data_IF_651663870812
#
_entry.id   IF_651663870812
#
_cell.length_a   1.000
_cell.length_b   1.000
_cell.length_c   1.000
_cell.angle_alpha   90.00
_cell.angle_beta   90.00
_cell.angle_gamma   90.00
#
_symmetry.space_group_name_H-M   'P 1'
#
loop_
_entity.id
_entity.type
_entity.pdbx_description
1 polymer ?
#
# COMPACT_ATOMS: atom_id res chain seq x y z
N UNK A 1 -39.62 14.14 -59.16
CA UNK A 1 -38.89 13.38 -58.98
C UNK A 1 -39.05 13.50 -56.90
N UNK A 2 -39.71 12.56 -56.71
CA UNK A 2 -39.75 12.65 -55.29
C UNK A 2 -38.75 12.23 -54.36
N UNK A 3 -37.65 12.06 -53.53
CA UNK A 3 -36.90 10.95 -53.16
C UNK A 3 -37.33 10.46 -51.93
N UNK A 4 -37.77 9.24 -51.98
CA UNK A 4 -38.24 8.79 -50.98
C UNK A 4 -37.68 8.25 -49.70
N UNK A 5 -38.34 9.34 -48.69
CA UNK A 5 -37.57 9.69 -47.26
C UNK A 5 -37.60 8.60 -46.76
N UNK A 6 -38.59 7.36 -46.84
CA UNK A 6 -39.05 6.06 -46.44
C UNK A 6 -37.82 4.87 -45.98
N UNK A 7 -36.50 4.93 -47.34
CA UNK A 7 -35.35 4.44 -47.12
C UNK A 7 -34.00 4.81 -45.83
N UNK A 8 -34.49 5.95 -45.41
CA UNK A 8 -33.32 6.26 -44.45
C UNK A 8 -33.04 6.25 -43.52
N UNK A 9 -34.43 5.63 -42.75
CA UNK A 9 -34.35 5.31 -41.64
C UNK A 9 -33.99 3.43 -41.06
N UNK A 10 -33.86 2.62 -42.07
CA UNK A 10 -33.64 1.36 -41.77
C UNK A 10 -31.91 1.36 -41.52
N UNK A 11 -31.37 1.90 -42.75
CA UNK A 11 -29.77 2.32 -42.60
C UNK A 11 -29.12 2.99 -41.49
N UNK A 12 -30.22 4.18 -40.84
CA UNK A 12 -29.50 4.88 -39.88
C UNK A 12 -29.52 3.92 -38.34
N UNK A 13 -30.65 2.92 -38.42
CA UNK A 13 -30.48 2.35 -37.32
C UNK A 13 -28.83 1.12 -37.48
N UNK A 14 -28.63 0.82 -38.69
CA UNK A 14 -28.48 -0.36 -38.93
C UNK A 14 -26.44 0.44 -38.88
N UNK A 15 -26.33 1.62 -38.56
CA UNK A 15 -24.93 2.19 -38.64
C UNK A 15 -24.86 2.60 -36.88
N UNK A 16 -25.90 3.04 -36.46
CA UNK A 16 -25.69 2.64 -35.10
C UNK A 16 -25.79 1.60 -34.39
N UNK A 17 -26.02 0.34 -34.82
CA UNK A 17 -25.89 -1.14 -34.13
C UNK A 17 -24.47 -1.16 -34.90
N UNK A 18 -23.74 -1.22 -35.58
CA UNK A 18 -22.53 -1.07 -36.03
C UNK A 18 -21.85 -0.55 -35.07
N UNK A 19 -21.73 0.86 -35.06
CA UNK A 19 -20.97 1.33 -33.96
C UNK A 19 -21.04 1.23 -32.64
N UNK A 20 -21.89 0.20 -31.99
CA UNK A 20 -22.09 -0.28 -30.88
C UNK A 20 -21.19 -1.91 -30.59
N UNK A 21 -21.00 -2.33 -32.05
CA UNK A 21 -19.96 -3.63 -32.25
C UNK A 21 -18.26 -3.33 -32.26
N UNK A 22 -18.31 -2.16 -31.64
CA UNK A 22 -16.62 -1.99 -31.35
C UNK A 22 -16.68 -1.13 -30.28
N UNK A 23 -16.80 -2.29 -29.17
CA UNK A 23 -16.28 -1.78 -27.93
C UNK A 23 -14.59 -2.42 -28.06
N UNK A 24 -13.61 -1.77 -27.56
CA UNK A 24 -12.16 -1.95 -27.54
C UNK A 24 -12.43 -2.60 -26.26
N UNK A 25 -12.03 -4.21 -25.98
CA UNK A 25 -11.91 -4.60 -25.22
C UNK A 25 -10.51 -5.02 -24.28
N UNK A 26 -10.46 -3.61 -23.77
CA UNK A 26 -9.36 -3.02 -22.87
C UNK A 26 -9.13 -4.69 -21.96
N UNK A 27 -8.11 -5.27 -22.61
CA UNK A 27 -7.06 -6.29 -21.51
C UNK A 27 -6.87 -5.12 -20.66
N UNK A 28 -7.15 -4.98 -19.85
CA UNK A 28 -6.72 -4.55 -18.11
C UNK A 28 -5.74 -5.43 -18.15
N UNK A 29 -4.31 -5.14 -18.32
CA UNK A 29 -2.88 -5.74 -17.51
C UNK A 29 -3.47 -5.53 -16.13
N UNK A 30 -2.80 -6.86 -15.53
CA UNK A 30 -3.42 -6.66 -13.71
C UNK A 30 -2.34 -5.92 -13.53
N UNK A 31 -3.18 -4.69 -12.82
CA UNK A 31 -2.83 -3.88 -11.97
C UNK A 31 -2.82 -4.12 -10.86
N UNK A 32 -1.52 -4.01 -10.36
CA UNK A 32 -0.90 -4.58 -8.85
C UNK A 32 -1.78 -3.40 -8.40
N UNK A 33 -1.84 -3.56 -6.47
CA UNK A 33 -2.76 -3.10 -5.97
C UNK A 33 -1.87 -1.70 -5.76
N UNK A 34 -0.42 -1.63 -5.57
CA UNK A 34 0.16 -0.03 -5.62
C UNK A 34 0.28 0.92 -6.77
N UNK A 35 -0.50 0.33 -7.92
CA UNK A 35 -1.46 1.20 -9.05
C UNK A 35 -2.82 1.32 -8.83
N UNK A 36 -3.31 0.67 -8.33
CA UNK A 36 -4.89 1.25 -7.51
C UNK A 36 -5.02 2.20 -6.52
N UNK A 37 -3.79 2.54 -5.33
CA UNK A 37 -3.34 3.39 -4.73
C UNK A 37 -2.53 4.64 -5.44
N UNK A 38 -2.12 4.66 -6.80
CA UNK A 38 -1.49 5.69 -7.22
C UNK A 38 -2.67 6.03 -8.36
N UNK A 39 -3.01 5.41 -8.34
CA UNK A 39 -5.03 6.14 -9.27
C UNK A 39 -5.45 7.04 -8.64
N UNK A 40 -5.61 6.48 -7.07
CA UNK A 40 -6.20 7.39 -5.90
C UNK A 40 -5.69 8.36 -5.64
N UNK A 41 -4.54 8.42 -5.69
CA UNK A 41 -3.95 10.07 -5.19
C UNK A 41 -3.57 9.35 -3.98
N UNK A 42 -3.12 7.97 -3.90
CA UNK A 42 -2.62 7.63 -3.13
C UNK A 42 -0.89 7.36 -2.47
N UNK A 43 -0.22 6.99 -2.42
CA UNK A 43 1.32 7.07 -2.42
C UNK A 43 1.37 5.56 -2.48
N UNK A 44 2.37 4.64 -3.10
CA UNK A 44 2.23 3.20 -3.07
C UNK A 44 2.90 2.43 -2.16
N UNK A 45 3.64 3.01 -1.13
CA UNK A 45 4.46 2.50 0.10
C UNK A 45 3.52 2.88 1.17
N UNK A 46 1.91 2.79 1.34
CA UNK A 46 1.59 3.18 2.55
C UNK A 46 1.13 1.63 2.73
N UNK A 47 1.48 0.25 1.99
CA UNK A 47 1.76 -1.05 1.85
C UNK A 47 3.34 -1.49 1.61
N UNK A 48 3.13 -2.91 2.74
CA UNK A 48 4.37 -3.53 2.29
C UNK A 48 4.74 -4.02 0.84
N UNK A 49 6.01 -4.05 0.40
CA UNK A 49 6.35 -4.67 -0.36
C UNK A 49 6.07 -6.23 -0.70
N UNK A 50 5.56 -7.00 -2.07
CA UNK A 50 5.24 -8.08 -2.05
C UNK A 50 4.04 -8.09 -2.38
N UNK A 51 3.19 -7.55 -1.94
CA UNK A 51 1.65 -7.91 -2.21
C UNK A 51 1.50 -9.01 -3.63
N UNK A 52 0.63 -10.04 -3.41
CA UNK A 52 1.05 -10.89 -4.58
C UNK A 52 -0.89 -10.88 -4.54
N UNK A 53 -1.49 -11.37 -3.18
CA UNK A 53 -2.95 -11.89 -3.43
C UNK A 53 -3.69 -10.84 -2.52
N UNK A 54 -4.37 -9.94 -3.64
CA UNK A 54 -5.37 -9.16 -3.57
C UNK A 54 -6.92 -9.17 -3.79
N UNK A 55 -8.14 -8.08 -3.62
CA UNK A 55 -9.09 -8.10 -4.69
C UNK A 55 -9.51 -7.00 -4.33
N UNK A 56 -9.76 -6.38 -5.20
CA UNK A 56 -10.55 -5.02 -5.10
C UNK A 56 -12.15 -5.43 -6.06
N UNK A 57 -12.88 -4.95 -5.16
CA UNK A 57 -14.29 -4.66 -5.41
C UNK A 57 -15.05 -3.07 -6.53
N UNK A 58 -14.95 -3.51 -7.93
CA UNK A 58 -15.03 -2.51 -8.55
C UNK A 58 -16.24 -1.55 -8.26
N UNK A 59 -17.44 -1.88 -7.68
CA UNK A 59 -18.63 -1.35 -7.63
C UNK A 59 -18.59 -0.51 -6.37
N UNK A 60 -17.97 -1.56 -4.89
CA UNK A 60 -17.62 -0.88 -3.63
C UNK A 60 -16.77 0.13 -3.31
N UNK A 61 -15.43 -0.04 -3.93
CA UNK A 61 -14.20 0.19 -4.08
C UNK A 61 -13.29 -0.45 -2.71
N UNK A 62 -14.01 -1.67 -2.10
CA UNK A 62 -13.72 -2.11 -1.24
C UNK A 62 -12.28 -3.28 -1.82
N UNK A 63 -11.10 -2.82 -0.78
CA UNK A 63 -9.82 -3.68 -1.40
C UNK A 63 -9.89 -4.69 0.14
N UNK A 64 -9.05 -6.09 -0.36
CA UNK A 64 -8.73 -6.74 0.82
C UNK A 64 -7.09 -7.30 0.38
N UNK A 65 -6.39 -7.43 1.29
CA UNK A 65 -4.74 -7.72 1.00
C UNK A 65 -4.88 -8.94 1.90
N UNK A 66 -4.01 -10.32 1.71
CA UNK A 66 -3.85 -11.37 2.26
C UNK A 66 -2.04 -11.64 2.24
N UNK A 67 -1.56 -10.78 3.60
CA UNK A 67 -0.47 -11.24 3.44
C UNK A 67 -0.18 -12.88 4.17
N UNK A 68 1.13 -13.34 3.64
CA UNK A 68 1.66 -14.79 4.15
C UNK A 68 1.49 -15.00 5.29
N UNK A 69 1.58 -13.55 6.57
CA UNK A 69 2.30 -13.80 8.15
C UNK A 69 2.22 -11.84 8.07
N UNK A 70 1.93 -11.60 9.49
CA UNK A 70 1.82 -10.98 10.15
C UNK A 70 3.04 -10.19 9.79
N UNK A 71 3.59 -8.65 9.43
CA UNK A 71 4.96 -8.41 9.61
C UNK A 71 5.03 -6.46 9.92
N UNK A 72 6.24 -6.40 10.24
CA UNK A 72 6.34 -5.09 10.93
C UNK A 72 7.07 -4.00 9.65
N UNK A 73 6.68 -3.22 9.65
CA UNK A 73 7.88 -2.21 8.66
C UNK A 73 8.48 -1.02 9.46
N UNK A 74 9.65 -0.68 9.02
CA UNK A 74 10.16 0.37 9.94
C UNK A 74 10.48 1.57 8.87
N UNK A 75 9.24 2.83 9.50
CA UNK A 75 9.20 3.99 8.76
C UNK A 75 9.72 5.12 9.68
N UNK A 76 9.71 6.32 10.21
CA UNK A 76 9.76 7.05 11.26
C UNK A 76 9.60 6.52 12.87
N UNK A 77 7.93 5.62 12.62
CA UNK A 77 7.70 5.06 13.36
C UNK A 77 7.63 3.31 13.01
N UNK A 78 7.22 2.37 14.05
CA UNK A 78 7.04 1.10 13.20
C UNK A 78 5.44 1.40 12.77
N UNK A 79 5.08 0.48 11.52
CA UNK A 79 3.58 0.28 11.35
C UNK A 79 3.49 -1.59 11.44
N UNK A 80 2.92 -1.95 12.13
CA UNK A 80 2.59 -3.31 11.43
C UNK A 80 1.43 -3.69 11.03
N UNK A 81 1.53 -4.94 10.28
CA UNK A 81 0.26 -5.26 9.28
C UNK A 81 -0.09 -6.52 9.66
N UNK A 82 -1.46 -7.26 9.40
CA UNK A 82 -2.15 -8.42 9.99
C UNK A 82 -1.80 -9.22 9.15
N UNK A 83 -2.56 -10.36 9.01
CA UNK A 83 -2.71 -11.52 7.91
C UNK A 83 -3.83 -11.26 6.92
N UNK A 84 -4.94 -10.48 7.09
CA UNK A 84 -5.53 -10.00 6.23
C UNK A 84 -5.78 -8.26 6.77
N UNK A 85 -5.34 -7.30 5.28
CA UNK A 85 -5.43 -5.83 5.68
C UNK A 85 -7.09 -6.06 4.91
N UNK A 86 -7.89 -4.67 5.10
CA UNK A 86 -8.92 -4.70 4.28
C UNK A 86 -9.67 -2.81 4.47
N UNK A 87 -9.93 -2.19 3.81
CA UNK A 87 -10.61 -1.00 3.63
C UNK A 87 -11.11 -0.68 1.80
N UNK A 88 -11.72 0.76 2.14
CA UNK A 88 -12.52 1.20 1.28
C UNK A 88 -11.76 2.51 0.78
N UNK A 89 -11.33 1.79 -0.60
CA UNK A 89 -10.57 3.15 -1.10
C UNK A 89 -11.07 4.23 -2.34
N UNK A 90 -10.76 5.54 -2.05
CA UNK A 90 -11.30 6.44 -2.53
C UNK A 90 -10.40 7.75 -3.01
N UNK A 91 -10.38 8.87 -3.79
CA UNK A 91 -9.45 9.94 -4.01
C UNK A 91 -8.95 10.22 -2.91
N UNK A 92 -7.79 10.04 -2.79
CA UNK A 92 -6.87 10.52 -1.43
C UNK A 92 -7.27 9.86 -0.58
N UNK A 93 -7.77 9.16 0.00
CA UNK A 93 -7.86 7.94 1.10
C UNK A 93 -8.40 6.78 0.96
N UNK A 94 -8.12 6.14 2.35
CA UNK A 94 -8.61 4.82 2.46
C UNK A 94 -9.66 5.14 3.88
N UNK A 95 -10.77 4.54 3.70
CA UNK A 95 -11.80 4.54 5.20
C UNK A 95 -12.05 3.05 5.85
N UNK A 96 -12.47 3.22 6.81
CA UNK A 96 -12.12 1.78 8.01
C UNK A 96 -11.56 0.77 7.29
N UNK A 97 -10.03 1.39 7.40
CA UNK A 97 -8.98 0.37 7.38
C UNK A 97 -8.85 -0.33 8.47
N UNK A 98 -8.21 -1.70 8.24
CA UNK A 98 -8.47 -2.94 9.34
C UNK A 98 -7.20 -3.71 8.46
N UNK A 99 -6.24 -4.17 10.09
CA UNK A 99 -5.10 -4.68 9.72
C UNK A 99 -4.14 -4.04 9.76
N UNK A 100 -4.22 -2.65 10.31
CA UNK A 100 -2.69 -2.25 10.33
C UNK A 100 -2.88 -1.46 11.11
N UNK A 101 -1.54 -1.27 12.32
CA UNK A 101 -1.60 -0.53 13.37
C UNK A 101 -0.14 -0.39 13.41
N UNK A 102 -0.40 1.44 14.15
CA UNK A 102 1.23 1.82 14.42
C UNK A 102 1.72 2.03 15.79
N UNK A 103 3.02 2.16 16.17
CA UNK A 103 3.51 2.14 17.33
C UNK A 103 3.85 3.76 17.54
N UNK A 104 3.23 3.87 18.64
CA UNK A 104 3.90 5.40 19.41
C UNK A 104 4.00 4.85 20.64
N UNK A 105 5.19 5.67 21.45
CA UNK A 105 5.38 5.17 22.73
C UNK A 105 5.14 3.74 23.30
N UNK A 106 5.56 2.77 22.52
CA UNK A 106 5.70 1.63 22.84
C UNK A 106 4.45 0.62 22.58
N UNK A 107 2.94 1.44 22.56
CA UNK A 107 2.15 1.26 22.29
C UNK A 107 1.36 0.82 20.63
N UNK A 108 0.55 0.00 20.48
CA UNK A 108 0.41 -0.07 19.61
C UNK A 108 -1.30 0.50 19.11
N UNK A 109 -1.19 0.86 18.18
CA UNK A 109 -2.90 1.73 18.04
C UNK A 109 -3.29 1.73 16.12
N UNK A 110 -4.73 0.78 16.30
CA UNK A 110 -5.04 1.16 14.80
C UNK A 110 -5.09 1.95 14.31
N UNK A 111 -4.89 1.96 12.71
CA UNK A 111 -4.84 2.73 12.02
C UNK A 111 -6.54 2.92 10.78
N UNK A 112 -7.23 3.36 11.52
CA UNK A 112 -8.89 3.43 11.14
C UNK A 112 -9.09 3.83 9.84
N UNK A 113 -7.99 5.01 9.33
CA UNK A 113 -8.25 5.80 8.34
C UNK A 113 -6.86 6.79 7.82
N UNK A 114 -6.83 6.46 6.51
CA UNK A 114 -5.67 7.29 5.78
C UNK A 114 -5.67 8.73 4.71
N UNK A 115 -6.08 9.42 5.04
CA UNK A 115 -6.32 10.70 4.37
C UNK A 115 -5.20 11.98 4.00
N UNK A 116 -4.94 11.99 2.20
CA UNK A 116 -4.25 13.03 1.62
C UNK A 116 -5.12 14.46 1.72
N UNK A 117 -5.53 15.44 2.69
CA UNK A 117 -6.44 16.29 2.51
C UNK A 117 -6.24 17.19 1.54
N UNK A 118 -4.69 17.69 1.61
CA UNK A 118 -4.12 19.10 0.67
C UNK A 118 -2.96 17.94 0.13
N UNK A 119 -2.75 17.88 -1.49
CA UNK A 119 -1.95 17.33 -1.96
C UNK A 119 -0.67 18.37 -2.22
N UNK A 120 -0.38 19.25 -2.01
CA UNK A 120 0.07 20.55 -2.00
C UNK A 120 0.90 20.67 -0.82
N UNK A 121 0.48 20.26 0.32
CA UNK A 121 0.99 20.48 1.40
C UNK A 121 2.02 19.36 2.34
N UNK A 122 2.52 18.26 0.96
CA UNK A 122 3.09 17.16 1.13
C UNK A 122 2.74 16.62 2.41
N UNK A 123 1.62 16.43 3.38
CA UNK A 123 1.41 15.46 4.22
C UNK A 123 0.22 14.67 3.80
N UNK A 124 0.34 13.82 4.76
CA UNK A 124 -0.96 12.78 5.20
C UNK A 124 -1.25 12.50 6.78
N UNK A 125 -2.36 11.84 6.45
CA UNK A 125 -2.96 11.95 8.26
C UNK A 125 -3.52 10.30 7.97
N UNK A 126 -2.87 9.98 9.44
CA UNK A 126 -3.44 8.46 9.90
C UNK A 126 -4.18 9.05 11.07
N UNK A 127 -5.40 8.58 10.72
CA UNK A 127 -6.72 8.45 12.21
C UNK A 127 -6.13 6.75 12.40
N UNK A 128 -5.58 7.41 14.04
CA UNK A 128 -5.62 6.35 14.83
C UNK A 128 -7.01 6.16 16.08
N UNK A 129 -7.80 6.83 16.14
CA UNK A 129 -9.20 6.82 16.68
C UNK A 129 -9.37 8.06 17.72
N UNK A 130 -8.89 8.04 18.14
CA UNK A 130 -8.99 9.52 19.42
C UNK A 130 -8.35 10.67 18.41
N UNK A 131 -7.42 10.80 17.29
CA UNK A 131 -6.64 11.81 16.85
C UNK A 131 -5.91 11.85 15.45
N UNK A 132 -6.04 12.72 14.57
CA UNK A 132 -5.20 11.95 13.15
C UNK A 132 -3.93 12.41 13.62
N UNK A 133 -2.84 11.51 13.25
CA UNK A 133 -1.45 11.84 13.10
C UNK A 133 -1.13 11.89 11.82
N UNK A 134 0.23 13.22 11.95
CA UNK A 134 0.50 13.62 10.27
C UNK A 134 1.62 13.44 9.94
N UNK A 135 1.88 12.94 8.82
CA UNK A 135 3.35 12.35 8.89
C UNK A 135 3.40 13.01 7.11
N UNK A 136 4.58 13.30 6.78
CA UNK A 136 5.40 13.29 5.16
C UNK A 136 5.03 12.11 4.14
N UNK A 137 4.37 12.82 2.95
CA UNK A 137 4.09 12.19 2.34
C UNK A 137 4.80 11.39 1.84
N UNK A 138 6.45 11.94 1.24
CA UNK A 138 7.58 11.40 1.25
C UNK A 138 7.84 10.35 2.19
N UNK A 139 7.55 9.85 3.23
CA UNK A 139 7.60 8.54 3.79
C UNK A 139 7.28 7.27 3.65
N UNK A 140 6.12 7.47 2.65
CA UNK A 140 5.45 6.13 1.92
C UNK A 140 5.37 6.47 0.40
N UNK A 141 6.17 6.99 0.23
CA UNK A 141 6.78 7.23 -1.35
C UNK A 141 6.96 5.78 -2.46
N UNK A 142 7.78 5.46 -1.41
CA UNK A 142 8.13 3.58 -1.47
C UNK A 142 7.76 2.49 -0.73
N UNK A 143 7.29 1.13 -1.23
CA UNK A 143 6.78 0.18 -0.77
C UNK A 143 8.31 -0.28 0.16
N UNK A 144 7.99 -0.44 1.40
CA UNK A 144 8.91 -0.87 2.35
C UNK A 144 8.99 -2.56 2.57
N UNK A 145 10.32 -3.09 2.79
CA UNK A 145 10.36 -4.49 3.31
C UNK A 145 9.65 -4.33 4.65
N UNK A 146 8.82 -5.69 4.53
CA UNK A 146 8.47 -5.94 5.96
C UNK A 146 8.82 -7.40 7.08
N UNK A 147 9.30 -7.32 8.05
CA UNK A 147 9.97 -8.26 8.60
C UNK A 147 8.39 -8.90 9.43
N UNK A 148 8.66 -10.09 9.18
CA UNK A 148 8.17 -11.20 9.91
C UNK A 148 8.27 -11.25 11.21
N UNK A 149 6.73 -11.40 12.63
CA UNK A 149 6.76 -11.03 13.58
C UNK A 149 6.76 -12.62 14.16
N UNK A 150 8.08 -12.50 14.68
CA UNK A 150 8.25 -14.16 15.69
C UNK A 150 6.91 -14.35 16.72
N UNK A 151 6.29 -15.39 16.38
CA UNK A 151 5.28 -15.63 17.18
C UNK A 151 5.65 -15.79 19.04
N UNK A 152 6.93 -15.85 19.17
CA UNK A 152 7.54 -15.98 20.21
C UNK A 152 8.32 -15.10 20.97
N UNK A 153 8.20 -13.51 20.29
CA UNK A 153 8.48 -12.22 20.69
C UNK A 153 7.76 -11.41 21.66
N UNK A 154 6.44 -12.28 21.85
CA UNK A 154 5.62 -11.34 23.40
C UNK A 154 6.48 -11.04 24.07
N UNK A 155 7.43 -11.18 24.87
CA UNK A 155 8.45 -10.90 26.10
C UNK A 155 10.07 -10.65 25.55
N UNK A 156 10.53 -9.68 25.32
CA UNK A 156 11.98 -9.29 25.39
C UNK A 156 12.66 -7.94 24.69
N UNK A 157 12.94 -7.24 25.56
CA UNK A 157 13.87 -6.07 25.38
C UNK A 157 14.72 -6.10 24.38
N UNK A 158 14.07 -4.64 23.66
CA UNK A 158 15.51 -4.05 22.87
C UNK A 158 16.80 -3.53 23.09
N UNK A 159 18.06 -4.58 22.92
CA UNK A 159 19.03 -4.00 22.70
C UNK A 159 20.00 -4.48 20.93
N UNK A 160 20.52 -3.10 20.95
CA UNK A 160 20.89 -3.26 19.83
C UNK A 160 22.04 -4.12 19.35
N UNK A 161 21.90 -4.88 18.17
CA UNK A 161 23.05 -5.74 17.61
C UNK A 161 24.54 -5.27 17.72
N UNK A 162 25.54 -5.51 18.43
CA UNK A 162 26.86 -5.01 17.91
C UNK A 162 27.39 -6.16 16.94
N UNK A 163 27.29 -5.76 16.01
CA UNK A 163 28.54 -6.92 14.90
C UNK A 163 29.57 -7.40 14.97
N UNK A 164 29.53 -8.37 15.56
CA UNK A 164 30.46 -9.59 15.40
C UNK A 164 31.40 -9.88 14.57
N UNK A 165 32.42 -9.14 14.08
CA UNK A 165 32.98 -8.91 13.01
C UNK A 165 34.56 -9.68 13.34
N UNK A 166 34.63 -11.36 13.69
CA UNK A 166 35.62 -12.10 13.34
C UNK A 166 36.73 -12.18 12.64
N UNK A 167 37.48 -11.35 12.91
CA UNK A 167 38.69 -11.77 11.56
C UNK A 167 39.98 -11.54 12.36
N UNK A 168 41.01 -12.57 12.46
CA UNK A 168 41.71 -13.34 12.84
C UNK A 168 43.00 -13.34 12.14
N UNK A 169 44.52 -13.04 12.64
CA UNK A 169 45.89 -13.46 12.25
C UNK A 169 46.62 -12.26 11.60
N UNK A 170 47.88 -12.34 11.97
CA UNK A 170 49.08 -11.61 12.10
C UNK A 170 49.70 -10.10 12.51
N UNK A 171 50.55 -9.54 12.59
CA UNK A 171 51.78 -10.68 13.25
C UNK A 171 52.57 -9.53 13.91
N UNK A 172 53.48 -10.17 15.04
CA UNK A 172 54.74 -9.51 15.13
C UNK A 172 55.48 -7.91 16.32
N UNK A 173 55.64 -8.34 16.93
CA UNK A 173 56.42 -7.74 18.19
C UNK A 173 55.62 -6.68 19.07
N UNK A 174 56.61 -6.62 20.60
CA UNK A 174 57.92 -6.53 20.38
C UNK A 174 58.15 -7.15 22.57
N UNK A 175 58.95 -7.64 22.63
CA UNK A 175 59.38 -7.77 24.24
C UNK A 175 59.64 -6.67 25.08
N UNK A 176 58.89 -6.49 26.12
CA UNK A 176 59.80 -6.21 26.99
C UNK A 176 58.94 -6.41 28.54
N UNK A 177 59.99 -6.70 29.85
CA UNK A 177 59.42 -6.00 31.32
C UNK A 177 59.04 -7.19 31.78
N UNK A 178 60.02 -7.92 32.55
CA UNK A 178 60.13 -8.06 34.50
C UNK A 178 59.80 -9.93 34.48
#
# INVERSE_FOLDING_TARGET
MGISIFSLFPTLSLILFLLSLNFPFTQSSPSSIYDHLERNGLPMGLLPKGITDFSIDPDTQRFQVNLTQPCNAKFENQLHYDFNISGFLSFGKILNLSGVSQQELFLWFPVNSIRVDDPSSGLINFDVGVVDKQFSLSLFESPRDCTAVDPSDSHSNSQPSKSLGIGTVEEHMLRDVS
#
